data_IF_206024147152
#
_entry.id   IF_206024147152
#
_cell.length_a   1.000
_cell.length_b   1.000
_cell.length_c   1.000
_cell.angle_alpha   90.00
_cell.angle_beta   90.00
_cell.angle_gamma   90.00
#
_symmetry.space_group_name_H-M   'P 1'
#
loop_
_entity.id
_entity.type
_entity.pdbx_description
1 polymer ?
#
# COMPACT_ATOMS: atom_id res chain seq x y z
N UNK A 1 -21.72 40.05 4.59
CA UNK A 1 -20.52 39.62 3.18
C UNK A 1 -20.44 38.36 3.73
N UNK A 2 -21.47 37.41 2.58
CA UNK A 2 -21.03 35.99 2.54
C UNK A 2 -19.62 35.70 2.23
N UNK A 3 -19.19 34.46 3.20
CA UNK A 3 -17.75 33.90 2.55
C UNK A 3 -18.33 33.35 1.35
N UNK A 4 -18.10 33.51 -0.05
CA UNK A 4 -17.98 32.55 -1.23
C UNK A 4 -17.35 31.58 -1.08
N UNK A 5 -17.27 29.91 -0.81
CA UNK A 5 -16.81 28.85 -0.15
C UNK A 5 -16.35 28.60 -1.84
N UNK A 6 -15.02 28.35 -1.75
CA UNK A 6 -14.33 28.31 -2.82
C UNK A 6 -14.60 26.79 -2.80
N UNK A 7 -15.33 26.48 -3.72
CA UNK A 7 -15.41 25.01 -4.41
C UNK A 7 -14.79 24.35 -5.18
N UNK A 8 -13.53 24.10 -4.53
CA UNK A 8 -12.46 23.31 -5.22
C UNK A 8 -13.25 21.94 -5.99
N UNK A 9 -13.62 21.78 -7.05
CA UNK A 9 -14.45 20.98 -7.71
C UNK A 9 -13.60 20.39 -7.93
N UNK A 10 -13.50 19.17 -7.03
CA UNK A 10 -12.75 17.47 -6.93
C UNK A 10 -13.61 17.06 -8.54
N UNK A 11 -12.85 17.42 -9.31
CA UNK A 11 -13.36 16.51 -10.06
C UNK A 11 -13.37 14.45 -9.98
N UNK A 12 -14.53 13.86 -10.39
CA UNK A 12 -14.99 12.68 -10.24
C UNK A 12 -13.66 11.93 -10.44
N UNK A 13 -12.60 12.04 -10.82
CA UNK A 13 -11.55 11.17 -11.48
C UNK A 13 -10.74 10.70 -9.89
N UNK A 14 -10.96 11.60 -9.03
CA UNK A 14 -10.28 11.80 -7.31
C UNK A 14 -11.27 11.04 -6.11
N UNK A 15 -12.21 10.17 -6.57
CA UNK A 15 -12.66 9.66 -5.21
C UNK A 15 -13.37 8.46 -6.29
N UNK A 16 -14.07 7.98 -5.45
CA UNK A 16 -14.68 6.31 -5.62
C UNK A 16 -15.67 6.74 -6.53
N UNK A 17 -16.53 6.33 -7.49
CA UNK A 17 -17.72 6.09 -7.85
C UNK A 17 -18.29 5.01 -7.76
N UNK A 18 -18.02 4.32 -7.60
CA UNK A 18 -19.02 3.22 -7.72
C UNK A 18 -18.68 2.06 -6.75
N UNK A 19 -19.39 0.98 -6.69
CA UNK A 19 -18.84 -0.17 -5.59
C UNK A 19 -19.58 -1.11 -6.19
N UNK A 20 -19.22 -2.22 -6.69
CA UNK A 20 -17.99 -2.87 -6.49
C UNK A 20 -17.28 -1.81 -7.49
N UNK A 21 -15.81 -1.57 -7.56
CA UNK A 21 -15.49 -1.27 -9.27
C UNK A 21 -15.02 -2.48 -9.80
N UNK A 22 -14.48 -2.08 -10.73
CA UNK A 22 -14.21 -2.86 -12.33
C UNK A 22 -12.97 -3.93 -12.01
N UNK A 23 -13.04 -5.03 -12.20
CA UNK A 23 -12.52 -6.35 -12.07
C UNK A 23 -10.95 -6.37 -13.17
N UNK A 24 -11.34 -5.76 -14.32
CA UNK A 24 -11.00 -5.98 -15.30
C UNK A 24 -9.58 -6.12 -15.65
N UNK A 25 -8.88 -4.83 -14.94
CA UNK A 25 -7.58 -4.02 -14.99
C UNK A 25 -6.51 -5.01 -13.77
N UNK A 26 -7.57 -5.87 -13.16
CA UNK A 26 -6.55 -7.03 -12.15
C UNK A 26 -5.59 -7.48 -12.86
N UNK A 27 -4.04 -7.59 -12.39
CA UNK A 27 -3.49 -8.35 -12.83
C UNK A 27 -3.39 -9.81 -12.93
N UNK A 28 -2.76 -10.85 -13.39
CA UNK A 28 -2.63 -11.96 -13.22
C UNK A 28 -2.27 -12.56 -11.67
N UNK A 29 -2.94 -13.77 -11.35
CA UNK A 29 -3.04 -13.95 -9.98
C UNK A 29 -3.47 -13.54 -8.78
N UNK A 30 -4.54 -12.16 -8.68
CA UNK A 30 -5.40 -11.65 -8.02
C UNK A 30 -6.71 -11.96 -8.14
N UNK A 31 -7.78 -12.23 -9.56
CA UNK A 31 -8.55 -12.43 -9.61
C UNK A 31 -9.54 -12.85 -8.76
N UNK A 32 -9.00 -14.09 -8.25
CA UNK A 32 -10.05 -15.35 -7.52
C UNK A 32 -9.55 -14.41 -6.11
N UNK A 33 -8.75 -14.23 -5.65
CA UNK A 33 -8.69 -14.11 -4.61
C UNK A 33 -9.67 -12.55 -4.37
N UNK A 34 -9.41 -11.79 -5.61
CA UNK A 34 -10.65 -10.66 -5.13
C UNK A 34 -11.82 -11.43 -5.23
N UNK A 35 -12.33 -11.70 -6.48
CA UNK A 35 -13.65 -12.26 -6.45
C UNK A 35 -14.45 -13.57 -5.11
N UNK A 36 -13.24 -13.92 -4.50
CA UNK A 36 -13.69 -15.14 -3.24
C UNK A 36 -13.91 -14.28 -2.63
N UNK A 37 -12.99 -13.21 -2.33
CA UNK A 37 -13.67 -12.37 -1.06
C UNK A 37 -15.20 -11.18 -1.20
N UNK A 38 -15.03 -11.13 -2.57
CA UNK A 38 -16.30 -10.00 -2.62
C UNK A 38 -17.52 -10.99 -2.61
N UNK A 39 -17.55 -12.64 -2.90
CA UNK A 39 -18.49 -13.69 -2.64
C UNK A 39 -18.58 -13.72 -0.96
N UNK A 40 -18.10 -13.15 -0.17
CA UNK A 40 -18.06 -14.16 1.18
C UNK A 40 -18.59 -13.09 2.10
N UNK A 41 -19.32 -13.65 3.39
CA UNK A 41 -19.93 -12.81 3.91
C UNK A 41 -19.23 -11.34 4.47
N UNK A 42 -17.97 -11.83 4.73
CA UNK A 42 -17.53 -9.97 4.57
C UNK A 42 -17.20 -9.74 3.81
N UNK A 43 -16.75 -9.42 2.35
CA UNK A 43 -16.55 -9.00 1.25
C UNK A 43 -18.33 -8.34 1.17
N UNK A 44 -19.44 -9.14 0.87
CA UNK A 44 -20.91 -8.76 0.73
C UNK A 44 -21.42 -7.89 2.15
N UNK A 45 -21.04 -7.74 3.05
CA UNK A 45 -21.02 -7.28 4.21
C UNK A 45 -20.43 -5.27 4.12
N UNK A 46 -18.75 -5.83 3.49
CA UNK A 46 -18.30 -4.65 3.12
C UNK A 46 -18.90 -4.25 2.06
N UNK A 47 -19.34 -4.65 0.69
CA UNK A 47 -20.02 -3.76 -0.23
C UNK A 47 -21.02 -3.51 0.18
N UNK A 48 -22.29 -3.76 1.01
CA UNK A 48 -23.31 -3.05 1.41
C UNK A 48 -23.02 -1.60 2.30
N UNK A 49 -22.07 -1.66 3.01
CA UNK A 49 -21.34 -0.71 3.66
C UNK A 49 -21.33 0.46 2.84
N UNK A 50 -20.37 0.36 1.62
CA UNK A 50 -19.72 1.04 0.60
C UNK A 50 -20.78 1.68 0.17
N UNK A 51 -21.57 1.17 -0.08
CA UNK A 51 -22.84 1.00 -1.40
C UNK A 51 -23.90 2.23 -0.76
N UNK A 52 -24.14 1.62 0.31
CA UNK A 52 -24.68 2.43 1.13
C UNK A 52 -24.28 3.97 1.48
N UNK A 53 -23.17 4.20 1.71
CA UNK A 53 -22.07 5.24 2.26
C UNK A 53 -22.35 6.69 0.48
N UNK A 54 -22.01 5.31 -0.49
CA UNK A 54 -21.88 6.42 -1.77
C UNK A 54 -23.51 6.82 -2.16
N UNK A 55 -24.38 6.07 -1.96
CA UNK A 55 -25.63 6.01 -2.24
C UNK A 55 -26.27 7.50 -1.24
N UNK A 56 -25.55 7.86 -0.22
CA UNK A 56 -25.83 8.50 0.77
C UNK A 56 -24.84 9.94 0.60
N UNK A 57 -24.13 9.63 -0.12
CA UNK A 57 -23.24 11.27 -0.54
C UNK A 57 -21.71 11.07 0.11
N UNK A 58 -21.24 10.01 1.20
CA UNK A 58 -20.02 10.01 1.24
C UNK A 58 -19.26 10.18 0.25
N UNK A 59 -18.01 11.25 0.45
CA UNK A 59 -17.08 11.03 -0.66
C UNK A 59 -15.69 10.02 0.45
N UNK A 60 -15.52 8.89 -0.69
CA UNK A 60 -14.51 7.78 -0.55
C UNK A 60 -13.13 7.94 -1.43
N UNK A 61 -12.19 7.96 -0.57
CA UNK A 61 -10.80 7.46 -1.37
C UNK A 61 -10.23 6.35 -1.22
N UNK A 62 -9.14 5.64 -2.32
CA UNK A 62 -9.27 6.17 -3.30
C UNK A 62 -9.93 5.52 -4.38
N UNK A 63 -9.72 7.18 -5.44
CA UNK A 63 -10.94 5.93 -6.79
C UNK A 63 -10.57 4.90 -7.39
N UNK A 64 -9.61 4.62 -6.92
CA UNK A 64 -9.36 2.73 -7.55
C UNK A 64 -8.69 2.40 -6.11
N UNK A 65 -9.20 1.63 -5.23
CA UNK A 65 -8.78 0.90 -4.55
C UNK A 65 -8.32 -0.79 -4.40
N UNK A 66 -8.26 -1.06 -5.47
CA UNK A 66 -7.53 -1.86 -5.91
C UNK A 66 -5.94 -1.88 -6.80
N UNK A 67 -5.91 -0.57 -7.00
CA UNK A 67 -4.70 -0.27 -7.66
C UNK A 67 -3.47 -0.88 -7.54
N UNK A 68 -2.92 -1.15 -6.34
CA UNK A 68 -1.86 -2.15 -5.98
C UNK A 68 -1.83 -3.18 -6.72
N UNK A 69 -2.70 -4.23 -6.96
CA UNK A 69 -3.01 -5.38 -7.55
C UNK A 69 -3.64 -4.86 -9.07
N UNK A 70 -3.29 -3.91 -9.62
CA UNK A 70 -3.38 -3.70 -10.99
C UNK A 70 -1.91 -2.92 -11.61
N UNK A 71 -1.25 -2.93 -10.65
CA UNK A 71 0.16 -2.66 -11.11
C UNK A 71 1.46 -3.43 -10.77
N UNK A 72 0.93 -4.18 -9.42
CA UNK A 72 2.34 -5.35 -9.29
C UNK A 72 1.44 -7.08 -9.43
N UNK A 73 2.12 -7.82 -10.86
CA UNK A 73 1.29 -8.67 -10.79
C UNK A 73 1.89 -9.91 -9.68
N UNK A 74 0.85 -11.17 -8.96
CA UNK A 74 1.26 -11.40 -8.01
C UNK A 74 2.74 -12.44 -8.27
N UNK A 75 2.86 -13.16 -9.11
CA UNK A 75 4.76 -13.72 -9.40
C UNK A 75 5.46 -12.83 -9.41
N UNK A 76 5.18 -11.19 -9.97
CA UNK A 76 6.38 -10.66 -10.21
C UNK A 76 6.56 -9.84 -8.08
N UNK A 77 5.92 -10.19 -6.98
CA UNK A 77 5.69 -9.21 -5.85
C UNK A 77 7.24 -9.68 -5.76
N UNK A 78 8.07 -9.38 -4.74
CA UNK A 78 9.69 -8.92 -4.74
C UNK A 78 9.31 -8.25 -3.26
N UNK A 79 9.13 -7.57 -3.20
CA UNK A 79 8.56 -6.36 -1.56
C UNK A 79 7.34 -6.26 -1.26
N UNK A 80 6.86 -6.35 -0.06
CA UNK A 80 5.43 -6.03 0.23
C UNK A 80 6.25 -4.79 1.40
N UNK A 81 5.26 -4.14 1.26
CA UNK A 81 4.76 -3.23 2.50
C UNK A 81 3.66 -3.01 2.73
N UNK A 82 3.28 -2.30 4.00
CA UNK A 82 1.89 -2.35 4.59
C UNK A 82 1.78 -1.26 5.22
N UNK A 83 0.84 -0.27 4.18
CA UNK A 83 0.12 0.83 5.42
C UNK A 83 -1.19 0.49 5.82
N UNK A 84 -1.39 1.43 6.27
CA UNK A 84 -2.55 0.92 6.88
C UNK A 84 -3.97 1.55 6.85
N UNK A 85 -4.05 2.89 6.08
CA UNK A 85 -5.41 3.43 5.20
C UNK A 85 -4.64 4.69 4.46
N UNK A 86 -5.67 4.85 3.18
CA UNK A 86 -5.09 5.82 2.57
C UNK A 86 -5.27 7.17 2.86
N UNK A 87 -4.67 8.44 2.24
CA UNK A 87 -4.56 9.32 2.89
C UNK A 87 -6.34 9.92 2.27
N UNK A 88 -6.66 10.73 3.68
CA UNK A 88 -8.12 11.11 3.72
C UNK A 88 -8.66 12.32 3.03
N UNK A 89 -7.23 13.22 2.53
CA UNK A 89 -7.36 14.37 1.47
C UNK A 89 -7.77 14.12 0.38
N UNK A 90 -8.50 15.57 -0.13
CA UNK A 90 -8.51 15.41 -1.60
C UNK A 90 -7.42 15.46 -2.43
N UNK A 91 -8.01 14.23 -3.81
CA UNK A 91 -7.17 14.02 -4.29
C UNK A 91 -5.58 13.58 -3.94
N UNK A 92 -5.34 13.30 -3.02
CA UNK A 92 -4.12 12.45 -2.61
C UNK A 92 -4.03 11.12 -2.81
N UNK A 93 -4.85 10.11 -2.19
CA UNK A 93 -4.88 8.69 -2.47
C UNK A 93 -4.59 8.57 -3.83
N UNK A 94 -3.81 7.61 -4.34
CA UNK A 94 -4.26 6.92 -5.59
C UNK A 94 -4.12 5.48 -5.65
N UNK A 95 -4.35 4.90 -4.24
CA UNK A 95 -4.56 3.94 -4.29
C UNK A 95 -3.37 2.37 -4.10
N UNK A 96 -2.07 3.12 -3.24
CA UNK A 96 -1.05 2.30 -3.18
C UNK A 96 -0.89 3.37 -1.70
N UNK A 97 -0.12 1.99 -0.71
CA UNK A 97 -0.12 2.56 0.60
C UNK A 97 1.56 3.92 0.58
N UNK A 98 1.12 4.91 1.33
CA UNK A 98 2.08 5.60 1.37
C UNK A 98 2.02 6.35 0.18
N UNK A 99 1.69 6.46 -1.19
CA UNK A 99 2.05 7.02 -2.45
C UNK A 99 0.98 7.85 -2.92
N UNK A 100 0.97 9.08 -3.13
CA UNK A 100 0.29 10.22 -2.85
C UNK A 100 0.13 10.60 -4.90
N UNK A 101 -0.92 10.65 -5.14
CA UNK A 101 -1.08 11.56 -6.77
C UNK A 101 -0.03 12.29 -7.11
N UNK A 102 0.25 12.57 -8.61
CA UNK A 102 1.66 13.43 -8.89
C UNK A 102 1.07 14.50 -9.19
N UNK A 103 2.31 15.28 -8.63
CA UNK A 103 1.98 16.82 -7.75
C UNK A 103 1.48 17.22 -6.52
N UNK A 104 1.20 16.35 -5.61
CA UNK A 104 0.70 16.38 -4.44
C UNK A 104 1.75 16.32 -3.65
N UNK A 105 2.11 17.46 -2.76
CA UNK A 105 3.34 17.54 -2.09
C UNK A 105 3.42 16.25 -1.16
N UNK A 106 4.50 15.51 -1.24
CA UNK A 106 4.77 14.49 -0.19
C UNK A 106 4.37 14.74 1.48
N UNK A 107 3.49 13.92 1.68
CA UNK A 107 2.91 13.88 3.01
C UNK A 107 4.14 13.68 4.42
N UNK A 108 4.62 13.81 5.39
CA UNK A 108 5.45 13.76 6.08
C UNK A 108 6.29 12.31 6.39
N UNK A 109 5.29 11.12 6.46
CA UNK A 109 5.54 10.01 6.41
C UNK A 109 6.49 9.72 5.30
N UNK A 110 5.96 9.87 3.82
CA UNK A 110 6.90 9.64 2.62
C UNK A 110 7.73 10.34 2.64
N UNK A 111 8.14 11.18 3.58
CA UNK A 111 9.12 12.27 3.13
C UNK A 111 10.35 11.62 4.39
N UNK A 112 9.76 11.20 5.50
CA UNK A 112 11.06 10.39 6.15
C UNK A 112 11.48 8.77 5.46
N UNK A 113 10.30 8.19 4.52
CA UNK A 113 10.91 7.15 3.49
C UNK A 113 11.46 7.47 2.59
N UNK A 114 11.75 8.48 1.71
CA UNK A 114 12.46 9.46 0.96
C UNK A 114 13.50 9.44 1.98
N UNK A 115 13.88 10.09 2.68
CA UNK A 115 15.50 10.12 3.60
C UNK A 115 15.79 9.05 3.78
N UNK A 116 15.09 8.28 4.51
CA UNK A 116 15.74 6.30 4.65
C UNK A 116 16.36 6.07 3.31
N UNK A 117 15.96 5.88 2.50
CA UNK A 117 15.73 5.44 0.76
C UNK A 117 17.41 6.36 0.52
N UNK A 118 17.59 7.36 0.71
CA UNK A 118 18.30 8.49 0.32
C UNK A 118 19.70 7.89 1.17
N UNK A 119 18.90 8.05 2.98
CA UNK A 119 20.41 7.43 3.48
C UNK A 119 21.01 5.67 3.27
N UNK A 120 20.23 5.07 3.19
CA UNK A 120 20.50 3.35 2.75
C UNK A 120 20.78 3.21 1.69
N UNK A 121 20.66 4.28 0.79
CA UNK A 121 20.82 3.62 -0.93
C UNK A 121 21.80 4.39 -1.29
N UNK A 122 21.81 5.89 -1.28
CA UNK A 122 22.21 6.76 -1.97
C UNK A 122 21.55 7.55 -3.30
N UNK A 123 20.41 6.78 -3.37
CA UNK A 123 19.19 7.47 -4.45
C UNK A 123 18.65 8.65 -4.20
N UNK A 124 18.56 9.21 -5.29
CA UNK A 124 18.03 10.65 -4.77
C UNK A 124 16.57 10.98 -4.07
N UNK A 125 16.31 12.02 -3.85
CA UNK A 125 15.12 12.12 -2.83
C UNK A 125 14.47 12.49 -4.48
N UNK A 126 13.33 12.05 -4.56
CA UNK A 126 12.27 12.35 -6.18
C UNK A 126 11.25 13.68 -5.31
N UNK A 127 10.93 14.18 -6.75
CA UNK A 127 10.49 15.85 -6.46
C UNK A 127 9.00 15.17 -6.29
N UNK A 128 8.45 14.15 -6.59
CA UNK A 128 6.98 13.67 -7.23
C UNK A 128 6.84 12.51 -5.68
N UNK A 129 5.88 12.49 -5.17
CA UNK A 129 5.26 11.57 -4.47
C UNK A 129 4.89 10.13 -4.83
N UNK A 130 4.56 9.82 -5.81
CA UNK A 130 3.99 8.92 -6.44
C UNK A 130 4.88 7.85 -6.47
N UNK A 131 4.67 6.45 -5.55
CA UNK A 131 5.14 5.28 -5.94
C UNK A 131 4.99 4.25 -7.04
N UNK A 132 4.27 4.74 -7.78
CA UNK A 132 3.74 3.80 -9.41
C UNK A 132 4.80 3.09 -9.75
N UNK A 133 6.04 3.68 -10.07
CA UNK A 133 7.30 3.05 -10.43
C UNK A 133 7.82 1.51 -9.27
N UNK A 134 7.88 1.77 -8.32
CA UNK A 134 8.20 0.81 -7.25
C UNK A 134 6.76 -0.46 -7.40
N UNK A 135 5.99 0.13 -7.79
CA UNK A 135 4.51 -1.09 -8.13
C UNK A 135 5.30 -1.73 -8.98
N UNK A 136 4.93 -1.03 -10.14
CA UNK A 136 5.53 -1.65 -11.74
C UNK A 136 6.88 -2.46 -11.58
N UNK A 137 7.88 -2.54 -10.60
CA UNK A 137 8.92 -3.11 -10.52
C UNK A 137 9.11 -4.17 -9.00
N UNK A 138 7.69 -4.69 -8.80
CA UNK A 138 7.59 -6.15 -7.97
C UNK A 138 7.36 -5.10 -6.56
N UNK A 139 7.21 -4.15 -6.09
CA UNK A 139 6.78 -3.66 -4.76
C UNK A 139 5.55 -3.78 -4.67
N UNK A 140 4.79 -4.49 -4.00
CA UNK A 140 3.24 -4.22 -3.07
C UNK A 140 3.11 -3.57 -2.69
N UNK A 141 2.95 -2.31 -2.53
CA UNK A 141 1.82 -1.13 -1.88
C UNK A 141 0.52 -1.07 -1.42
N UNK A 142 0.51 -2.40 -0.45
CA UNK A 142 -0.82 -2.60 0.37
C UNK A 142 -1.16 -2.09 2.00
N UNK A 143 -2.17 -1.39 1.49
CA UNK A 143 -3.35 -0.51 2.20
C UNK A 143 -3.78 -1.86 3.44
N UNK A 144 -3.75 -1.89 4.90
CA UNK A 144 -4.92 -3.00 5.34
C UNK A 144 -6.38 -2.46 5.23
N UNK A 145 -6.59 -0.99 5.04
CA UNK A 145 -7.86 -0.87 4.90
C UNK A 145 -7.98 -0.01 3.36
N UNK A 146 -8.38 -0.10 2.20
CA UNK A 146 -8.18 -0.11 1.49
C UNK A 146 -8.75 1.21 0.55
N UNK A 147 -10.00 1.46 1.32
CA UNK A 147 -10.12 2.73 1.36
C UNK A 147 -10.82 3.43 2.90
N UNK A 148 -11.10 4.55 2.56
CA UNK A 148 -11.34 5.75 3.73
C UNK A 148 -12.01 6.64 3.28
N UNK A 149 -12.76 7.39 4.11
CA UNK A 149 -13.82 8.38 3.90
C UNK A 149 -13.16 10.04 4.00
N UNK A 150 -13.73 10.88 3.56
CA UNK A 150 -12.90 12.57 3.43
C UNK A 150 -12.35 13.02 4.63
N UNK A 151 -11.77 13.47 4.82
CA UNK A 151 -11.06 14.00 5.88
C UNK A 151 -11.17 13.20 7.44
N UNK A 152 -11.66 11.50 7.42
CA UNK A 152 -11.68 10.86 8.24
C UNK A 152 -10.66 9.92 8.45
N UNK A 153 -9.45 10.04 8.84
CA UNK A 153 -8.54 8.75 9.14
C UNK A 153 -8.99 7.50 9.71
N UNK A 154 -8.58 6.15 9.25
CA UNK A 154 -9.34 5.03 9.72
C UNK A 154 -10.93 5.19 10.12
N UNK A 155 -11.36 5.88 9.29
CA UNK A 155 -12.98 5.40 9.36
C UNK A 155 -13.70 3.98 8.36
N UNK A 156 -12.77 3.43 7.52
CA UNK A 156 -13.32 2.39 7.13
C UNK A 156 -12.26 0.95 7.68
N UNK A 157 -11.66 1.68 9.17
CA UNK A 157 -10.39 0.11 9.34
C UNK A 157 -11.57 -0.87 9.70
N UNK A 158 -12.83 -0.71 10.31
CA UNK A 158 -13.70 -1.74 10.88
C UNK A 158 -14.78 -2.18 9.69
N UNK A 159 -14.67 -2.42 8.78
CA UNK A 159 -15.25 -2.35 7.68
C UNK A 159 -15.38 -3.86 7.21
N UNK A 160 -13.60 -4.64 7.62
CA UNK A 160 -13.96 -5.79 6.83
C UNK A 160 -12.84 -6.02 6.03
N UNK A 161 -11.85 -4.64 5.70
CA UNK A 161 -10.77 -5.27 4.56
C UNK A 161 -9.94 -6.09 4.76
N UNK A 162 -9.77 -6.28 5.98
CA UNK A 162 -8.24 -6.81 6.81
C UNK A 162 -8.64 -8.42 6.09
N UNK A 163 -10.22 -9.24 5.84
CA UNK A 163 -10.08 -10.60 5.50
C UNK A 163 -9.40 -10.26 3.77
N UNK A 164 -9.80 -9.58 3.27
CA UNK A 164 -8.87 -9.34 2.19
C UNK A 164 -7.66 -9.11 1.62
N UNK A 165 -6.97 -8.52 2.63
CA UNK A 165 -5.57 -7.99 2.77
C UNK A 165 -4.55 -8.42 3.42
N UNK A 166 -5.41 -9.74 4.53
CA UNK A 166 -4.69 -10.63 5.09
C UNK A 166 -4.19 -11.45 4.17
N UNK A 167 -5.15 -12.12 3.26
CA UNK A 167 -5.13 -12.91 2.20
C UNK A 167 -4.79 -13.12 0.99
N UNK A 168 -4.42 -11.36 0.36
CA UNK A 168 -3.74 -10.91 -0.90
C UNK A 168 -2.49 -11.33 0.20
N UNK A 169 -1.66 -10.97 1.18
CA UNK A 169 -0.06 -10.83 2.03
C UNK A 169 0.10 -12.60 1.83
N UNK A 170 -0.83 -13.27 1.95
CA UNK A 170 -1.14 -15.06 2.39
C UNK A 170 -0.49 -15.32 0.87
N UNK A 171 -1.08 -15.52 -0.25
CA UNK A 171 -1.42 -15.55 -0.87
C UNK A 171 0.51 -15.10 -1.95
N UNK A 172 0.54 -13.95 -1.77
CA UNK A 172 2.42 -13.08 -1.71
C UNK A 172 3.05 -14.43 -0.98
N UNK A 173 2.54 -15.00 0.17
CA UNK A 173 3.97 -15.63 0.60
C UNK A 173 3.56 -17.34 0.55
N UNK A 174 2.76 -17.66 -0.18
CA UNK A 174 2.18 -19.20 -0.78
C UNK A 174 2.93 -19.02 -2.52
N UNK A 175 2.55 -17.62 -3.42
CA UNK A 175 3.59 -18.03 -4.27
C UNK A 175 5.03 -17.75 -4.75
N UNK A 176 5.29 -16.34 -3.59
CA UNK A 176 6.46 -15.52 -4.12
C UNK A 176 7.78 -16.75 -3.31
N UNK A 177 8.31 -17.22 -4.14
CA UNK A 177 10.00 -17.72 -4.00
C UNK A 177 11.16 -17.10 -2.63
N UNK A 178 10.75 -16.00 -3.10
CA UNK A 178 11.39 -15.16 -2.42
C UNK A 178 10.94 -13.85 -1.90
N UNK A 179 10.04 -13.13 -1.35
CA UNK A 179 9.40 -12.01 -0.93
C UNK A 179 10.69 -11.30 0.04
N UNK A 180 10.69 -10.23 0.25
CA UNK A 180 11.05 -9.28 1.55
C UNK A 180 9.51 -8.19 1.87
N UNK A 181 9.32 -8.70 3.60
CA UNK A 181 7.84 -7.78 3.71
C UNK A 181 8.59 -6.78 4.85
N UNK A 182 8.36 -5.15 4.05
CA UNK A 182 8.70 -4.26 5.28
C UNK A 182 7.44 -3.74 6.11
N UNK A 183 7.44 -4.11 7.15
CA UNK A 183 6.52 -3.71 8.43
C UNK A 183 7.33 -2.95 9.44
N UNK A 184 6.19 -1.56 8.69
CA UNK A 184 6.30 -0.21 9.63
C UNK A 184 5.10 -0.12 10.61
N UNK A 185 5.08 -0.26 11.78
CA UNK A 185 4.32 0.05 12.97
C UNK A 185 3.78 -1.12 13.56
N UNK A 186 2.96 -0.55 14.53
CA UNK A 186 2.26 -2.12 15.38
C UNK A 186 1.63 -3.27 14.10
N UNK A 187 0.24 -2.33 13.17
CA UNK A 187 -0.63 -3.35 12.54
C UNK A 187 -0.10 -3.67 11.67
N UNK A 188 1.33 -2.99 10.73
CA UNK A 188 1.42 -4.43 9.81
C UNK A 188 2.72 -5.04 10.43
N UNK A 189 3.70 -5.31 11.44
CA UNK A 189 4.21 -5.69 12.58
C UNK A 189 3.30 -7.11 12.58
N UNK A 190 1.64 -6.98 13.53
CA UNK A 190 0.97 -7.70 13.71
C UNK A 190 1.06 -9.11 12.38
N UNK A 191 1.03 -8.67 11.42
CA UNK A 191 1.58 -9.85 10.05
C UNK A 191 2.22 -10.72 9.96
N UNK A 192 3.81 -10.46 10.15
CA UNK A 192 4.66 -11.06 10.65
C UNK A 192 4.58 -12.66 10.52
N UNK A 193 4.12 -12.77 11.97
CA UNK A 193 4.15 -14.33 12.50
C UNK A 193 3.38 -15.43 10.88
N UNK A 194 2.01 -15.19 10.59
CA UNK A 194 1.60 -15.36 9.61
C UNK A 194 2.02 -15.34 8.29
N UNK A 195 3.07 -14.45 7.82
CA UNK A 195 3.83 -14.30 6.96
C UNK A 195 4.66 -15.33 6.58
N UNK A 196 5.30 -15.67 7.52
CA UNK A 196 6.61 -16.27 8.19
C UNK A 196 6.08 -18.13 7.86
N UNK A 197 5.26 -18.25 8.64
CA UNK A 197 4.46 -18.92 8.89
C UNK A 197 4.18 -19.98 7.66
N UNK A 198 3.09 -19.01 6.83
CA UNK A 198 2.36 -19.14 5.25
C UNK A 198 3.66 -19.36 4.36
N UNK A 199 4.93 -18.80 4.26
CA UNK A 199 6.00 -19.10 3.50
C UNK A 199 6.55 -20.54 3.79
N UNK A 200 6.94 -20.74 5.06
CA UNK A 200 7.37 -21.88 5.44
C UNK A 200 6.68 -22.94 5.22
N UNK A 201 5.28 -23.00 5.09
CA UNK A 201 4.66 -24.18 4.52
C UNK A 201 4.58 -24.49 3.28
N UNK A 202 5.02 -23.71 2.22
CA UNK A 202 4.96 -23.90 1.32
C UNK A 202 6.34 -24.17 0.24
N UNK A 203 8.09 -23.69 1.85
CA UNK A 203 8.85 -24.44 1.04
C UNK A 203 9.48 -22.61 0.28
N UNK A 204 8.59 -21.64 0.49
CA UNK A 204 9.09 -20.05 -0.06
C UNK A 204 10.08 -19.63 1.36
N UNK A 205 11.24 -18.56 0.61
CA UNK A 205 11.92 -17.97 1.39
C UNK A 205 11.10 -16.64 1.74
N UNK A 206 10.64 -16.02 2.79
CA UNK A 206 10.46 -14.50 3.53
C UNK A 206 11.45 -14.11 4.85
N UNK A 207 11.79 -12.78 4.25
CA UNK A 207 12.18 -11.98 5.06
C UNK A 207 11.58 -10.94 5.37
N UNK A 208 11.46 -10.59 6.84
CA UNK A 208 10.41 -10.05 7.85
C UNK A 208 11.56 -9.06 8.31
N UNK A 209 11.54 -7.25 7.74
CA UNK A 209 11.95 -6.36 8.44
C UNK A 209 10.91 -5.54 9.14
N UNK A 210 11.58 -4.77 10.68
CA UNK A 210 10.24 -4.90 11.21
C UNK A 210 10.95 -3.40 11.94
N UNK A 211 10.41 -2.33 11.69
CA UNK A 211 10.46 -0.80 12.03
C UNK A 211 9.37 0.06 12.87
N UNK A 212 9.48 0.73 13.31
CA UNK A 212 8.53 1.87 13.85
C UNK A 212 7.91 2.74 12.49
N UNK A 213 6.37 2.87 12.67
CA UNK A 213 6.13 3.52 11.49
C UNK A 213 6.90 4.83 11.13
N UNK A 214 6.75 5.03 9.69
CA UNK A 214 7.65 6.34 9.51
C UNK A 214 7.53 7.64 9.58
N UNK A 215 6.10 7.51 10.25
CA UNK A 215 5.14 8.87 10.34
C UNK A 215 6.55 9.87 11.71
N UNK A 216 6.28 11.51 11.52
CA UNK A 216 7.26 12.33 12.63
C UNK A 216 7.02 11.81 13.88
N UNK A 217 5.67 11.48 14.33
CA UNK A 217 5.51 10.62 15.85
C UNK A 217 6.49 9.56 16.10
N UNK A 218 6.53 9.04 15.60
CA UNK A 218 7.28 7.25 15.84
C UNK A 218 9.09 6.90 15.07
N UNK A 219 8.83 7.48 13.97
CA UNK A 219 10.45 7.81 13.15
C UNK A 219 11.40 7.64 13.66
N UNK A 220 11.39 8.35 15.05
CA UNK A 220 12.74 8.32 15.25
C UNK A 220 12.99 7.39 17.09
N UNK A 221 11.66 6.89 17.14
CA UNK A 221 11.23 6.61 18.80
C UNK A 221 11.91 4.80 18.92
N UNK A 222 12.68 4.58 19.95
CA UNK A 222 13.26 3.73 20.44
C UNK A 222 12.16 2.28 20.99
N UNK A 223 12.68 1.36 20.32
CA UNK A 223 14.13 0.78 20.54
C UNK A 223 13.74 0.13 18.73
N UNK A 224 13.00 0.58 18.22
CA UNK A 224 13.21 0.15 16.47
C UNK A 224 13.02 1.43 15.88
N UNK A 225 13.65 2.15 15.46
CA UNK A 225 13.42 3.57 14.88
C UNK A 225 13.32 3.56 13.65
N UNK A 226 12.42 4.11 12.41
CA UNK A 226 12.30 3.63 11.31
C UNK A 226 13.67 4.32 10.51
N UNK A 227 13.76 6.15 10.99
CA UNK A 227 14.94 6.65 10.78
C UNK A 227 16.24 5.48 10.96
N UNK A 228 17.30 5.17 9.90
CA UNK A 228 18.61 4.57 10.44
C UNK A 228 18.00 2.92 10.09
N UNK A 229 17.31 2.20 10.25
CA UNK A 229 16.87 1.25 10.28
C UNK A 229 17.30 -0.11 8.66
N UNK A 230 17.73 1.23 7.49
CA UNK A 230 18.53 0.22 6.66
C UNK A 230 17.57 -0.89 5.60
N UNK A 231 16.29 -0.73 5.92
CA UNK A 231 15.45 -1.90 5.34
C UNK A 231 15.61 -1.96 4.00
N UNK A 232 15.37 -0.39 3.13
CA UNK A 232 15.96 -0.80 1.88
C UNK A 232 17.47 -1.59 1.18
N UNK A 233 18.34 -1.13 1.90
CA UNK A 233 19.45 -1.84 1.55
C UNK A 233 19.66 -3.39 1.85
N UNK A 234 19.18 -3.09 2.93
CA UNK A 234 18.91 -5.28 3.90
C UNK A 234 17.93 -5.57 2.92
N UNK A 235 16.32 -5.21 2.25
CA UNK A 235 15.71 -5.80 1.44
C UNK A 235 16.69 -6.40 -0.01
N UNK A 236 17.41 -5.29 -0.49
CA UNK A 236 18.17 -5.83 -1.99
C UNK A 236 19.11 -6.53 -1.62
N UNK A 237 19.79 -6.33 -0.89
CA UNK A 237 20.66 -7.03 -0.14
C UNK A 237 20.16 -8.91 -0.36
N UNK A 238 19.42 -8.83 0.55
CA UNK A 238 18.96 -10.34 1.04
C UNK A 238 17.97 -10.96 -1.06
N UNK A 239 17.56 -9.75 -1.15
CA UNK A 239 16.73 -10.24 -2.84
C UNK A 239 17.85 -11.15 -3.53
N UNK A 240 19.23 -10.23 -3.90
CA UNK A 240 20.51 -10.63 -4.75
C UNK A 240 21.10 -11.70 -4.13
N UNK A 241 21.03 -12.25 -2.73
CA UNK A 241 21.36 -12.99 -2.06
C UNK A 241 20.77 -14.48 -2.53
N UNK A 242 19.40 -14.35 -2.83
CA UNK A 242 18.53 -14.88 -3.41
C UNK A 242 18.48 -15.66 -4.66
N UNK A 243 19.56 -14.59 -5.56
CA UNK A 243 19.50 -14.88 -6.66
C UNK A 243 19.01 -14.50 -7.75
N UNK A 244 18.23 -12.88 -7.25
CA UNK A 244 17.24 -11.87 -7.79
C UNK A 244 18.01 -10.86 -8.01
N UNK A 245 18.20 -10.53 -9.75
CA UNK A 245 18.40 -9.69 -9.94
C UNK A 245 17.87 -8.16 -9.52
N UNK A 246 17.22 -7.88 -8.58
CA UNK A 246 16.55 -6.84 -7.98
C UNK A 246 17.09 -5.59 -7.19
N UNK A 247 16.97 -4.45 -7.44
CA UNK A 247 17.21 -3.44 -7.29
C UNK A 247 16.07 -2.69 -7.23
N UNK A 248 16.37 -1.49 -5.53
CA UNK A 248 15.06 -0.42 -5.90
C UNK A 248 15.49 0.81 -7.37
N UNK A 249 14.08 0.97 -8.03
CA UNK A 249 14.29 1.94 -8.88
C UNK A 249 14.21 3.37 -8.44
N UNK A 250 14.92 3.99 -9.07
CA UNK A 250 15.20 5.23 -8.95
C UNK A 250 13.37 5.70 -9.49
N UNK A 251 12.81 7.22 -8.71
CA UNK A 251 11.69 7.48 -8.63
C UNK A 251 11.50 8.51 -10.20
N UNK A 252 12.53 9.83 -10.00
CA UNK A 252 12.75 10.43 -11.32
C UNK A 252 13.04 10.07 -12.05
N UNK A 253 14.20 8.79 -12.84
CA UNK A 253 14.47 8.40 -13.97
C UNK A 253 12.99 8.34 -14.97
N UNK A 254 13.57 8.97 -16.12
CA UNK A 254 12.86 8.68 -17.54
C UNK A 254 12.20 7.55 -17.50
N UNK A 255 11.18 7.12 -18.19
CA UNK A 255 10.94 5.71 -18.07
C UNK A 255 11.15 4.92 -19.27
N UNK A 256 11.96 3.95 -18.98
CA UNK A 256 12.52 2.93 -20.07
C UNK A 256 11.87 2.40 -20.45
#
# INVERSE_FOLDING_TARGET
MSQQGFDWGLSATHRLQQWPPALEGLLPGWRETVEDFLASDAGQALSARLTQALAQGAVVYPPEPFRALTLTALDEVRVVILGQDPYHGPGQAEGLAFSVAPGVKPPPSLRNIFKELQRSLGLLIPVDGSLVRWARQGVLLLNTSLTVEDGQAGSHASLGWQALTDEIVCEVSRKSKACVSLLWGAHAQAKAQAIVQTAARHGHAAHVLCANHPSPLSALRAPTPFMGCGHFGRAQAWLQAQGLDWCWPELDAPAR
#
